data_IF_252040826237
#
_entry.id   IF_252040826237
#
_cell.length_a   1.000
_cell.length_b   1.000
_cell.length_c   1.000
_cell.angle_alpha   90.00
_cell.angle_beta   90.00
_cell.angle_gamma   90.00
#
_symmetry.space_group_name_H-M   'P 1'
#
loop_
_entity.id
_entity.type
_entity.pdbx_description
1 polymer ?
#
# COMPACT_ATOMS: atom_id res chain seq x y z
N UNK A 1 -16.15 -12.92 -3.79
CA UNK A 1 -16.18 -11.45 -4.28
C UNK A 1 -15.59 -10.62 -5.70
N UNK A 2 -15.87 -10.51 -6.44
CA UNK A 2 -16.19 -10.12 -7.67
C UNK A 2 -14.97 -8.67 -7.64
N UNK A 3 -14.16 -8.13 -7.95
CA UNK A 3 -12.85 -6.91 -8.43
C UNK A 3 -14.52 -6.34 -8.78
N UNK A 4 -14.87 -6.85 -9.96
CA UNK A 4 -15.79 -5.36 -10.57
C UNK A 4 -17.22 -5.05 -10.44
N UNK A 5 -17.45 -5.88 -9.24
CA UNK A 5 -18.46 -4.91 -8.11
C UNK A 5 -18.25 -4.12 -7.16
N UNK A 6 -16.74 -3.67 -6.71
CA UNK A 6 -16.11 -3.03 -5.69
C UNK A 6 -15.85 -1.73 -6.17
N UNK A 7 -16.58 -1.16 -7.45
CA UNK A 7 -16.64 0.01 -8.19
C UNK A 7 -15.24 1.09 -7.81
N UNK A 8 -14.52 0.59 -8.04
CA UNK A 8 -13.13 1.19 -6.99
C UNK A 8 -12.55 2.61 -8.35
N UNK A 9 -13.03 2.92 -9.71
CA UNK A 9 -13.06 3.84 -10.63
C UNK A 9 -13.91 5.29 -9.89
N UNK A 10 -15.13 4.79 -9.56
CA UNK A 10 -16.14 5.93 -8.98
C UNK A 10 -15.70 5.99 -7.43
N UNK A 11 -14.81 5.41 -6.80
CA UNK A 11 -14.74 5.69 -5.64
C UNK A 11 -13.49 6.74 -5.15
N UNK A 12 -12.44 6.67 -6.14
CA UNK A 12 -11.24 7.26 -6.88
C UNK A 12 -11.60 8.70 -7.27
N UNK A 13 -12.87 8.49 -8.16
CA UNK A 13 -13.17 9.67 -8.59
C UNK A 13 -13.81 10.96 -7.38
N UNK A 14 -15.00 10.33 -6.31
CA UNK A 14 -15.23 11.17 -5.67
C UNK A 14 -14.16 11.88 -5.07
N UNK A 15 -13.62 10.58 -4.67
CA UNK A 15 -12.05 10.99 -3.16
C UNK A 15 -11.39 12.45 -4.37
N UNK A 16 -10.89 12.25 -5.73
CA UNK A 16 -9.93 13.57 -6.34
C UNK A 16 -10.92 14.97 -6.08
N UNK A 17 -12.51 14.60 -6.85
CA UNK A 17 -13.59 16.00 -6.78
C UNK A 17 -13.26 16.62 -4.91
N UNK A 18 -13.78 15.48 -3.76
CA UNK A 18 -13.84 16.06 -2.76
C UNK A 18 -12.66 16.44 -2.33
N UNK A 19 -11.27 16.19 -2.29
CA UNK A 19 -10.07 16.22 -1.75
C UNK A 19 -9.47 17.80 -2.46
N UNK A 20 -9.88 18.28 -4.13
CA UNK A 20 -9.65 19.04 -4.99
C UNK A 20 -11.06 20.40 -4.16
N UNK A 21 -11.77 19.94 -3.87
CA UNK A 21 -12.67 20.79 -3.50
C UNK A 21 -12.32 21.23 -1.87
N UNK A 22 -11.43 20.71 -1.05
CA UNK A 22 -11.14 20.47 0.10
C UNK A 22 -9.99 21.61 0.19
N UNK A 23 -8.84 21.48 -1.12
CA UNK A 23 -7.25 21.79 -1.30
C UNK A 23 -6.50 20.86 -0.29
N UNK A 24 -7.03 19.98 0.04
CA UNK A 24 -6.60 18.11 0.24
C UNK A 24 -5.77 17.45 -0.50
N UNK A 25 -3.95 17.82 -0.67
CA UNK A 25 -2.78 16.65 -1.30
C UNK A 25 -3.83 15.49 -1.64
N UNK A 26 -4.31 14.48 -2.74
CA UNK A 26 -4.45 13.62 -2.94
C UNK A 26 -3.64 12.65 -3.59
N UNK A 27 -2.95 11.78 -2.59
CA UNK A 27 -1.48 10.63 -3.28
C UNK A 27 -2.32 9.59 -3.99
N UNK A 28 -2.12 8.77 -4.88
CA UNK A 28 -2.31 7.77 -5.08
C UNK A 28 -1.21 6.93 -5.37
N UNK A 29 -1.44 5.94 -4.43
CA UNK A 29 0.09 4.92 -4.52
C UNK A 29 -0.03 4.28 -6.56
N UNK A 30 1.14 3.75 -6.73
CA UNK A 30 1.11 2.96 -8.09
C UNK A 30 0.69 1.49 -7.82
N UNK A 31 0.23 0.76 -8.57
CA UNK A 31 -0.16 -0.41 -8.70
C UNK A 31 0.36 -1.49 -8.34
N UNK A 32 1.82 -1.29 -8.70
CA UNK A 32 3.27 -2.24 -8.56
C UNK A 32 3.67 -2.15 -6.71
N UNK A 33 3.40 -0.82 -6.22
CA UNK A 33 3.57 -0.82 -4.79
C UNK A 33 3.19 -1.86 -3.91
N UNK A 34 3.97 -2.90 -3.33
CA UNK A 34 3.94 -4.22 -2.46
C UNK A 34 3.47 -3.73 -1.40
N UNK A 35 2.53 -2.78 -0.74
CA UNK A 35 2.33 -2.34 0.66
C UNK A 35 1.86 -3.93 1.30
N UNK A 36 1.30 -4.65 0.78
CA UNK A 36 0.58 -5.67 1.74
C UNK A 36 2.33 -6.76 2.33
N UNK A 37 3.06 -6.58 1.25
CA UNK A 37 4.77 -7.53 1.13
C UNK A 37 5.68 -6.63 2.14
N UNK A 38 6.06 -5.91 1.66
CA UNK A 38 6.57 -4.31 2.58
C UNK A 38 6.65 -4.42 4.04
N UNK A 39 7.36 -4.32 4.97
CA UNK A 39 7.37 -4.29 6.38
C UNK A 39 7.14 -2.70 6.85
N UNK A 40 6.14 -2.67 7.48
CA UNK A 40 6.03 -0.79 7.77
C UNK A 40 6.89 -0.60 8.90
N UNK A 41 7.66 -1.11 9.60
CA UNK A 41 8.80 -1.26 10.40
C UNK A 41 10.47 -0.90 9.75
N UNK A 42 10.64 -2.06 8.92
CA UNK A 42 12.39 -2.11 8.63
C UNK A 42 12.35 -1.63 6.45
N UNK A 43 10.74 -1.85 6.39
CA UNK A 43 11.04 -1.44 4.67
C UNK A 43 11.44 -2.89 3.72
N UNK A 44 11.73 -3.81 4.74
CA UNK A 44 12.08 -4.82 3.78
C UNK A 44 10.84 -5.61 3.30
N UNK A 45 10.66 -5.65 1.69
CA UNK A 45 9.58 -6.53 1.12
C UNK A 45 10.41 -7.89 0.87
N UNK A 46 8.94 -8.40 1.15
CA UNK A 46 8.53 -10.02 1.52
C UNK A 46 9.03 -10.53 -0.40
N UNK A 47 9.80 -11.49 -0.80
CA UNK A 47 9.58 -11.72 -1.99
C UNK A 47 9.60 -13.29 -2.12
N UNK A 48 9.37 -13.94 -3.48
CA UNK A 48 9.50 -15.26 -3.78
C UNK A 48 8.93 -16.20 -2.52
N UNK A 49 10.27 -17.34 -1.67
CA UNK A 49 9.05 -17.95 -0.84
C UNK A 49 7.99 -17.47 0.24
N UNK A 50 8.46 -16.32 0.69
CA UNK A 50 8.48 -15.53 1.68
C UNK A 50 6.79 -14.79 1.39
N UNK A 51 6.89 -14.72 0.33
CA UNK A 51 5.41 -13.55 -0.27
C UNK A 51 4.27 -14.27 0.06
N UNK A 52 3.46 -13.38 0.78
CA UNK A 52 2.52 -13.60 1.34
C UNK A 52 1.48 -14.11 0.76
N UNK A 53 0.10 -15.01 0.80
CA UNK A 53 -0.92 -15.21 -0.30
C UNK A 53 -1.97 -14.69 0.65
N UNK A 54 -2.72 -14.49 0.04
CA UNK A 54 -4.43 -13.75 -0.08
C UNK A 54 -4.51 -14.32 1.01
N UNK A 55 -4.93 -16.04 1.43
CA UNK A 55 -5.63 -16.37 2.83
C UNK A 55 -4.68 -15.55 4.02
N UNK A 56 -3.17 -15.74 4.00
CA UNK A 56 -2.77 -15.21 5.20
C UNK A 56 -3.05 -13.88 5.64
N UNK A 57 -3.55 -14.03 6.75
CA UNK A 57 -4.15 -12.52 7.30
C UNK A 57 -2.93 -11.50 8.21
N UNK A 58 -2.20 -12.61 8.27
CA UNK A 58 -1.14 -12.05 9.85
C UNK A 58 0.45 -11.68 8.81
N UNK A 59 0.57 -10.54 9.16
CA UNK A 59 1.96 -10.11 8.35
C UNK A 59 3.09 -10.39 9.48
N UNK A 60 4.00 -11.40 8.97
CA UNK A 60 5.23 -11.56 10.18
C UNK A 60 6.58 -11.25 9.46
N UNK A 61 7.47 -10.44 10.22
CA UNK A 61 8.67 -10.46 9.37
C UNK A 61 10.15 -10.05 10.56
N UNK A 62 10.92 -10.84 9.89
CA UNK A 62 12.15 -10.57 10.57
C UNK A 62 12.82 -10.31 11.86
N UNK A 63 12.47 -8.75 11.44
CA UNK A 63 12.73 -7.61 12.21
C UNK A 63 11.92 -7.22 13.89
N UNK A 64 10.72 -8.78 13.81
CA UNK A 64 10.06 -8.53 14.72
C UNK A 64 8.36 -8.03 14.90
N UNK A 65 7.95 -7.39 13.40
CA UNK A 65 6.94 -7.16 13.21
C UNK A 65 5.97 -8.71 12.95
N UNK A 66 4.75 -8.23 13.75
CA UNK A 66 3.73 -9.15 13.73
C UNK A 66 2.36 -8.69 14.08
N UNK A 67 1.75 -8.21 12.81
CA UNK A 67 0.10 -7.59 12.92
C UNK A 67 -0.73 -7.92 11.93
N UNK A 68 -1.63 -7.62 11.89
CA UNK A 68 -2.53 -7.86 10.75
C UNK A 68 -1.72 -7.17 9.11
N UNK A 69 -2.54 -7.84 8.25
CA UNK A 69 -1.42 -7.46 7.19
C UNK A 69 -2.16 -6.46 6.32
N UNK A 70 -3.52 -5.96 6.59
CA UNK A 70 -4.43 -5.00 6.27
C UNK A 70 -4.28 -3.64 6.61
N UNK A 71 -3.94 -4.45 7.89
CA UNK A 71 -3.22 -2.65 9.06
C UNK A 71 -1.67 -2.20 8.42
N UNK A 72 -0.75 -3.38 8.59
CA UNK A 72 0.53 -3.18 7.64
C UNK A 72 0.46 -2.49 6.69
N UNK A 73 -0.22 -2.96 5.80
CA UNK A 73 -0.78 -2.27 3.86
C UNK A 73 -0.94 -1.00 4.64
N UNK A 74 -1.91 -0.28 5.91
CA UNK A 74 -2.33 1.07 5.62
C UNK A 74 -1.57 1.77 6.21
N UNK A 75 -0.34 1.50 7.11
CA UNK A 75 1.03 2.18 7.58
C UNK A 75 1.41 2.50 6.20
N UNK A 76 1.48 1.34 5.47
CA UNK A 76 2.65 1.67 4.02
C UNK A 76 2.02 2.42 3.08
N UNK A 77 0.70 2.51 2.95
CA UNK A 77 0.34 3.25 2.28
C UNK A 77 0.13 4.44 3.23
N UNK A 78 0.46 4.68 3.67
CA UNK A 78 0.22 6.14 5.08
C UNK A 78 1.52 6.85 4.81
N UNK A 79 2.95 6.09 4.56
CA UNK A 79 4.18 6.14 4.49
C UNK A 79 4.55 6.36 2.90
N UNK A 80 3.61 6.05 1.93
CA UNK A 80 4.42 6.13 0.56
C UNK A 80 4.87 7.10 -0.09
N UNK A 81 4.34 8.63 0.43
CA UNK A 81 5.67 9.35 -0.45
C UNK A 81 7.18 9.44 -0.01
N UNK A 82 7.15 8.28 1.06
CA UNK A 82 8.76 8.79 2.02
C UNK A 82 9.33 7.29 1.82
N UNK A 83 8.21 6.28 1.51
CA UNK A 83 8.80 4.70 0.86
C UNK A 83 10.32 4.82 0.00
N UNK A 84 11.36 3.69 0.33
CA UNK A 84 12.49 3.51 -0.36
C UNK A 84 11.72 3.11 -1.92
N UNK A 85 10.54 2.59 -1.79
CA UNK A 85 9.99 2.35 -3.39
C UNK A 85 9.64 3.42 -4.05
N UNK A 86 9.39 4.15 -3.32
CA UNK A 86 8.96 5.82 -4.40
C UNK A 86 10.28 6.50 -4.49
N UNK A 87 10.76 6.52 -3.59
CA UNK A 87 12.12 7.14 -3.86
C UNK A 87 12.57 6.41 -5.62
N UNK A 88 12.63 4.81 -5.13
CA UNK A 88 13.59 4.34 -6.44
C UNK A 88 12.73 4.14 -7.63
N UNK A 89 11.63 4.42 -7.66
CA UNK A 89 11.26 3.69 -8.87
C UNK A 89 9.74 5.41 -9.12
N UNK A 90 10.02 6.39 -8.73
CA UNK A 90 9.15 7.83 -9.21
C UNK A 90 10.16 8.63 -9.04
N UNK A 91 10.96 9.33 -8.58
CA UNK A 91 11.65 9.88 -8.58
C UNK A 91 13.08 9.74 -9.15
N UNK A 92 13.84 8.56 -8.94
CA UNK A 92 15.10 8.16 -9.75
C UNK A 92 14.96 7.25 -11.01
N UNK A 93 14.07 7.95 -11.97
CA UNK A 93 13.57 7.88 -13.27
C UNK A 93 12.95 9.19 -13.76
#
# INVERSE_FOLDING_TARGET
MYISKANWYTFRQYLTYKCGDRGILLTIANQWYPSTQTCSICETTLTKQDKLSLSQRTYKCSCGNNLDRDYNASLNLKNYRYSKWYQNNIISQ
#
